data_IF_029651678005
#
_entry.id   IF_029651678005
#
_cell.length_a   1.000
_cell.length_b   1.000
_cell.length_c   1.000
_cell.angle_alpha   90.00
_cell.angle_beta   90.00
_cell.angle_gamma   90.00
#
_symmetry.space_group_name_H-M   'P 1'
#
loop_
_entity.id
_entity.type
_entity.pdbx_description
1 polymer ?
#
# COMPACT_ATOMS: atom_id res chain seq x y z
N UNK A 1 16.80 -1.06 -7.85
CA UNK A 1 18.26 -1.27 -8.18
C UNK A 1 18.90 -2.10 -7.03
N UNK A 2 18.91 -1.66 -5.43
CA UNK A 2 19.65 -2.57 -4.63
C UNK A 2 19.08 -4.20 -4.51
N UNK A 3 17.38 -3.79 -4.33
CA UNK A 3 16.92 -5.61 -4.42
C UNK A 3 17.01 -6.41 -5.48
N UNK A 4 17.10 -5.91 -6.77
CA UNK A 4 17.54 -6.83 -7.41
C UNK A 4 19.15 -6.96 -7.51
N UNK A 5 20.16 -6.71 -7.16
CA UNK A 5 21.27 -6.95 -7.20
C UNK A 5 21.25 -8.25 -5.87
N UNK A 6 20.11 -8.42 -4.98
CA UNK A 6 20.32 -9.39 -4.17
C UNK A 6 19.30 -10.59 -4.57
N UNK A 7 18.86 -10.27 -6.04
CA UNK A 7 18.15 -11.27 -6.75
C UNK A 7 16.59 -11.64 -6.50
N UNK A 8 16.02 -10.99 -5.61
CA UNK A 8 15.07 -10.31 -5.17
C UNK A 8 14.04 -9.97 -6.55
N UNK A 9 12.96 -11.15 -6.66
CA UNK A 9 11.76 -10.90 -7.68
C UNK A 9 10.86 -9.43 -7.95
N UNK A 10 10.74 -8.54 -8.47
CA UNK A 10 10.04 -7.57 -8.91
C UNK A 10 8.51 -7.64 -7.91
N UNK A 11 7.82 -8.49 -8.06
CA UNK A 11 6.84 -9.00 -7.25
C UNK A 11 7.13 -8.81 -5.68
N UNK A 12 8.63 -9.48 -5.72
CA UNK A 12 8.92 -9.07 -3.43
C UNK A 12 9.05 -8.13 -3.83
N UNK A 13 10.08 -7.04 -4.40
CA UNK A 13 10.18 -5.55 -4.00
C UNK A 13 9.08 -5.04 -3.90
N UNK A 14 8.25 -5.42 -4.75
CA UNK A 14 6.72 -3.96 -5.07
C UNK A 14 5.87 -4.10 -3.60
N UNK A 15 5.71 -5.69 -3.17
CA UNK A 15 5.39 -6.15 -2.15
C UNK A 15 5.72 -6.06 -0.66
N UNK A 16 6.86 -5.45 -0.69
CA UNK A 16 7.67 -5.64 1.14
C UNK A 16 8.30 -3.99 0.61
N UNK A 17 9.16 -4.02 -0.21
CA UNK A 17 9.75 -2.46 0.02
C UNK A 17 9.44 -1.82 -0.10
N UNK A 18 8.78 -1.53 -1.64
CA UNK A 18 7.65 -0.44 -1.48
C UNK A 18 6.63 -0.28 -0.88
N UNK A 19 6.09 -1.22 -0.89
CA UNK A 19 5.06 -1.12 0.38
C UNK A 19 5.02 -0.70 1.70
N UNK A 20 5.85 -1.42 2.40
CA UNK A 20 6.22 -0.59 3.50
C UNK A 20 7.18 0.77 3.50
N UNK A 21 7.67 0.97 2.00
CA UNK A 21 8.18 2.49 2.05
C UNK A 21 7.02 2.78 2.28
N UNK A 22 6.05 3.01 1.37
CA UNK A 22 5.00 3.70 1.76
C UNK A 22 4.00 4.32 2.56
N UNK A 23 4.14 3.33 3.40
CA UNK A 23 3.28 3.17 4.19
C UNK A 23 3.53 3.70 5.52
N UNK A 24 5.31 3.47 5.99
CA UNK A 24 6.01 4.05 6.80
C UNK A 24 5.78 5.66 7.71
N UNK A 25 5.58 6.65 6.82
CA UNK A 25 5.01 8.05 6.92
C UNK A 25 3.27 7.59 7.79
N UNK A 26 2.78 6.92 7.60
CA UNK A 26 1.19 6.90 7.43
C UNK A 26 1.22 5.75 9.28
N UNK A 27 2.16 4.68 9.26
CA UNK A 27 2.13 4.23 10.49
C UNK A 27 3.18 5.36 11.85
N UNK A 28 4.20 6.07 11.32
CA UNK A 28 3.88 6.84 12.24
C UNK A 28 3.44 8.13 12.85
N UNK A 29 2.62 8.93 11.91
CA UNK A 29 1.40 9.46 12.51
C UNK A 29 0.65 8.88 13.04
N UNK A 30 0.01 7.79 12.64
CA UNK A 30 -0.99 6.94 13.26
C UNK A 30 -0.27 6.19 14.82
N UNK A 31 0.84 6.18 14.80
CA UNK A 31 1.38 5.36 16.09
C UNK A 31 1.51 6.52 17.02
N UNK A 32 2.08 7.95 16.67
CA UNK A 32 2.03 9.18 17.58
C UNK A 32 0.84 9.54 17.52
N UNK A 33 -0.39 9.62 16.99
CA UNK A 33 -1.51 10.03 17.27
C UNK A 33 -2.16 8.83 18.69
N UNK A 34 -1.83 7.13 18.35
CA UNK A 34 -2.24 7.00 19.23
C UNK A 34 -1.69 6.75 20.65
N UNK A 35 -0.41 6.98 20.58
CA UNK A 35 0.41 7.72 21.77
C UNK A 35 -0.18 8.70 22.31
N UNK A 36 -0.73 9.64 21.88
CA UNK A 36 -1.33 10.90 22.31
C UNK A 36 -2.64 10.55 22.75
N UNK A 37 -3.16 9.60 22.42
CA UNK A 37 -4.81 9.67 23.38
C UNK A 37 -5.68 9.36 22.35
N UNK A 38 -5.37 10.09 20.63
CA UNK A 38 -6.09 10.43 19.78
C UNK A 38 -6.53 9.26 18.84
N UNK A 39 -7.06 8.30 19.23
CA UNK A 39 -7.20 6.76 18.74
C UNK A 39 -8.01 7.28 17.56
N UNK A 40 -9.23 8.64 17.28
CA UNK A 40 -10.00 8.53 16.02
C UNK A 40 -9.19 9.40 15.09
N UNK A 41 -8.11 9.70 15.18
CA UNK A 41 -7.36 10.61 14.39
C UNK A 41 -5.91 9.30 14.21
N UNK A 42 -5.75 8.45 14.53
CA UNK A 42 -4.84 7.26 14.20
C UNK A 42 -6.01 6.37 12.76
N UNK A 43 -7.23 6.14 13.32
CA UNK A 43 -8.03 5.56 12.68
C UNK A 43 -8.33 6.11 11.22
N UNK A 44 -8.81 7.33 11.39
CA UNK A 44 -9.37 8.22 10.22
C UNK A 44 -7.82 8.32 9.23
N UNK A 45 -6.54 8.48 10.28
CA UNK A 45 -5.31 8.20 9.24
C UNK A 45 -5.38 7.01 8.33
N UNK A 46 -5.60 5.84 9.15
CA UNK A 46 -5.12 4.63 8.17
C UNK A 46 -6.49 3.85 7.15
N UNK A 47 -7.56 4.49 7.84
CA UNK A 47 -9.16 4.28 6.79
C UNK A 47 -8.65 5.29 5.85
N UNK A 48 -8.21 5.86 5.93
CA UNK A 48 -8.91 7.08 4.73
C UNK A 48 -7.11 7.17 3.83
N UNK A 49 -6.31 6.95 4.13
CA UNK A 49 -5.09 6.66 3.25
C UNK A 49 -5.91 5.45 2.65
N UNK A 50 -6.08 4.20 2.86
CA UNK A 50 -6.60 3.39 2.01
C UNK A 50 -7.18 3.67 1.03
N UNK A 51 -8.70 4.38 1.41
CA UNK A 51 -9.38 4.83 0.82
C UNK A 51 -8.63 5.47 -0.73
N UNK A 52 -8.00 6.19 -0.16
CA UNK A 52 -7.06 7.57 -1.06
C UNK A 52 -6.20 6.58 -1.87
N UNK A 53 -5.69 5.62 -1.60
CA UNK A 53 -4.36 4.81 -2.52
C UNK A 53 -5.20 4.36 -3.75
N UNK A 54 -6.20 3.48 -3.11
CA UNK A 54 -7.28 2.74 -4.19
C UNK A 54 -8.40 3.42 -5.21
N UNK A 55 -8.83 4.40 -4.38
CA UNK A 55 -9.85 5.48 -5.14
C UNK A 55 -8.79 6.23 -6.44
N UNK A 56 -7.87 7.11 -5.55
CA UNK A 56 -6.87 7.89 -6.06
C UNK A 56 -5.55 7.56 -6.77
N UNK A 57 -4.91 7.10 -6.00
CA UNK A 57 -3.62 6.71 -7.12
C UNK A 57 -3.86 5.14 -7.84
N UNK A 58 -4.70 4.36 -7.80
CA UNK A 58 -5.26 3.03 -8.36
C UNK A 58 -5.96 3.72 -9.31
N UNK A 59 -6.84 4.13 -8.91
CA UNK A 59 -7.87 4.82 -10.16
C UNK A 59 -7.35 5.87 -11.50
N UNK A 60 -7.19 7.04 -10.83
CA UNK A 60 -5.65 7.73 -12.01
C UNK A 60 -4.88 6.81 -12.22
N UNK A 61 -4.01 5.82 -12.09
CA UNK A 61 -3.15 4.93 -12.58
C UNK A 61 -3.50 4.39 -13.89
N UNK A 62 -4.97 3.93 -13.76
CA UNK A 62 -5.33 3.02 -14.71
C UNK A 62 -6.23 3.80 -15.79
N UNK A 63 -6.23 4.87 -15.57
CA UNK A 63 -6.49 6.28 -16.13
C UNK A 63 -5.75 6.44 -17.07
N UNK A 64 -3.98 6.72 -16.16
CA UNK A 64 -3.17 7.16 -17.39
C UNK A 64 -2.59 6.48 -17.96
N UNK A 65 -2.60 4.87 -17.37
CA UNK A 65 -1.91 3.54 -18.42
C UNK A 65 -2.86 2.47 -17.43
N UNK A 66 -3.02 1.28 -18.87
CA UNK A 66 -3.75 -0.19 -18.55
C UNK A 66 -2.76 -0.86 -17.52
N UNK A 67 -3.45 -0.93 -16.67
CA UNK A 67 -2.67 -1.59 -15.56
C UNK A 67 -2.84 -3.60 -15.81
N UNK A 68 -1.87 -4.20 -16.11
CA UNK A 68 -2.06 -5.42 -16.58
C UNK A 68 -2.34 -5.89 -15.15
N UNK A 69 -3.33 -7.14 -15.36
CA UNK A 69 -3.82 -7.92 -14.21
C UNK A 69 -3.00 -9.21 -14.32
N UNK A 70 -2.35 -9.62 -13.32
CA UNK A 70 -1.50 -10.93 -13.20
C UNK A 70 -2.41 -11.82 -12.95
N UNK A 71 -2.41 -12.63 -13.33
CA UNK A 71 -3.41 -14.46 -13.03
C UNK A 71 -3.07 -14.81 -12.01
N UNK A 72 -2.15 -14.42 -11.49
CA UNK A 72 -1.19 -14.99 -9.85
C UNK A 72 -1.77 -14.19 -8.75
N UNK A 73 -2.75 -12.89 -9.05
CA UNK A 73 -3.51 -12.51 -8.16
C UNK A 73 -5.05 -12.77 -7.86
N UNK A 74 -5.41 -13.82 -8.52
CA UNK A 74 -6.80 -13.97 -8.83
C UNK A 74 -7.79 -14.62 -7.22
N UNK A 75 -6.45 -15.49 -6.53
CA UNK A 75 -6.20 -16.11 -5.41
C UNK A 75 -6.82 -14.97 -3.98
N UNK A 76 -5.81 -13.71 -4.22
CA UNK A 76 -5.36 -12.95 -3.31
C UNK A 76 -6.95 -11.72 -3.55
N UNK A 77 -7.19 -11.73 -4.85
CA UNK A 77 -8.32 -10.83 -5.10
C UNK A 77 -9.98 -11.23 -4.37
N UNK A 78 -9.99 -12.52 -4.63
CA UNK A 78 -11.15 -13.55 -3.92
C UNK A 78 -11.00 -13.94 -2.45
N UNK A 79 -10.26 -13.57 -1.56
CA UNK A 79 -9.53 -13.96 -0.54
C UNK A 79 -10.18 -12.38 0.20
N UNK A 80 -9.88 -11.13 -0.81
CA UNK A 80 -9.78 -9.77 0.15
C UNK A 80 -11.26 -9.27 -0.22
N UNK A 81 -12.31 -10.02 -1.32
CA UNK A 81 -13.45 -9.56 -1.35
C UNK A 81 -14.42 -10.37 -0.01
#
# INVERSE_FOLDING_TARGET
EIARFFGASERFIGLTVVALGTSLPELFTSVTAAKKGNADIAIGNIVGSNIFNILFIVGISGLITTIPFASSFIIDTIISI
#
